data_IF_176446776821
#
_entry.id   IF_176446776821
#
_cell.length_a   1.000
_cell.length_b   1.000
_cell.length_c   1.000
_cell.angle_alpha   90.00
_cell.angle_beta   90.00
_cell.angle_gamma   90.00
#
_symmetry.space_group_name_H-M   'P 1'
#
loop_
_entity.id
_entity.type
_entity.pdbx_description
1 polymer ?
#
# COMPACT_ATOMS: atom_id res chain seq x y z
N UNK A 1 12.84 6.91 -24.67
CA UNK A 1 11.54 6.85 -25.55
C UNK A 1 10.70 5.36 -25.38
N UNK A 2 9.44 6.12 -24.90
CA UNK A 2 8.30 4.96 -24.57
C UNK A 2 7.93 4.21 -25.27
N UNK A 3 8.04 3.05 -25.51
CA UNK A 3 7.68 1.58 -26.34
C UNK A 3 6.25 1.61 -26.84
N UNK A 4 5.49 2.03 -28.09
CA UNK A 4 4.68 2.50 -28.73
C UNK A 4 3.09 1.73 -28.69
N UNK A 5 3.33 0.38 -28.04
CA UNK A 5 2.41 -0.11 -27.08
C UNK A 5 2.18 -0.28 -25.86
N UNK A 6 2.88 0.99 -25.16
CA UNK A 6 3.43 0.85 -23.45
C UNK A 6 2.10 1.70 -23.29
N UNK A 7 1.85 2.74 -23.56
CA UNK A 7 0.53 4.03 -23.48
C UNK A 7 -1.07 2.94 -23.31
N UNK A 8 -0.91 2.19 -24.75
CA UNK A 8 -2.10 1.27 -25.08
C UNK A 8 -2.04 0.13 -23.89
N UNK A 9 -1.20 -0.23 -23.65
CA UNK A 9 -1.47 -1.20 -22.39
C UNK A 9 -1.43 -0.80 -21.21
N UNK A 10 -1.03 0.61 -21.19
CA UNK A 10 -1.23 1.39 -19.73
C UNK A 10 -3.02 1.70 -19.71
N UNK A 11 -3.86 2.13 -21.03
CA UNK A 11 -4.98 2.12 -21.02
C UNK A 11 -6.06 0.96 -20.81
N UNK A 12 -5.55 0.02 -21.67
CA UNK A 12 -6.53 -1.19 -21.15
C UNK A 12 -5.91 -1.86 -19.87
N UNK A 13 -4.85 -1.74 -19.42
CA UNK A 13 -4.61 -2.06 -17.87
C UNK A 13 -4.91 -1.29 -17.14
N UNK A 14 -5.98 0.41 -17.38
CA UNK A 14 -7.04 0.59 -16.32
C UNK A 14 -7.88 0.54 -16.38
N UNK A 15 -8.17 -1.18 -16.69
CA UNK A 15 -9.29 -1.78 -16.85
C UNK A 15 -10.09 -1.31 -15.84
N UNK A 16 -11.25 -0.19 -15.76
CA UNK A 16 -12.19 -0.54 -14.63
C UNK A 16 -13.08 -1.62 -14.69
N UNK A 17 -12.69 -2.52 -14.93
CA UNK A 17 -13.79 -4.17 -15.11
C UNK A 17 -13.53 -4.29 -13.54
N UNK A 18 -14.76 -3.80 -13.07
CA UNK A 18 -15.07 -4.28 -11.67
C UNK A 18 -14.89 -5.69 -11.66
N UNK A 19 -15.78 -6.63 -11.98
CA UNK A 19 -15.62 -7.94 -12.15
C UNK A 19 -14.36 -8.64 -12.29
N UNK A 20 -13.38 -8.12 -13.11
CA UNK A 20 -11.86 -8.56 -13.16
C UNK A 20 -11.34 -8.41 -11.90
N UNK A 21 -11.51 -7.30 -11.24
CA UNK A 21 -11.03 -6.94 -10.21
C UNK A 21 -11.45 -8.07 -8.74
N UNK A 22 -12.86 -7.75 -8.75
CA UNK A 22 -13.48 -8.72 -8.13
C UNK A 22 -12.86 -10.30 -8.41
N UNK A 23 -13.36 -10.41 -9.64
CA UNK A 23 -12.29 -12.26 -9.52
C UNK A 23 -11.14 -12.32 -9.11
N UNK A 24 -10.11 -11.33 -9.21
CA UNK A 24 -8.81 -11.52 -8.70
C UNK A 24 -8.75 -11.38 -7.09
N UNK A 25 -9.70 -10.31 -6.45
CA UNK A 25 -9.82 -10.62 -5.03
C UNK A 25 -10.38 -11.81 -4.16
N UNK A 26 -11.18 -12.12 -4.88
CA UNK A 26 -12.09 -13.44 -4.25
C UNK A 26 -10.96 -14.60 -4.59
N UNK A 27 -10.17 -14.98 -5.99
CA UNK A 27 -9.53 -15.65 -5.81
C UNK A 27 -8.50 -15.57 -4.78
N UNK A 28 -7.79 -14.75 -4.47
CA UNK A 28 -7.03 -14.23 -3.40
C UNK A 28 -7.51 -14.28 -1.62
N UNK A 29 -8.65 -14.02 -1.70
CA UNK A 29 -8.84 -14.08 -0.29
C UNK A 29 -9.70 -15.87 0.08
N UNK A 30 -9.94 -16.51 -0.85
CA UNK A 30 -9.57 -17.89 -0.70
C UNK A 30 -8.59 -18.42 -0.18
N UNK A 31 -7.23 -17.77 -0.65
CA UNK A 31 -6.54 -18.78 0.18
C UNK A 31 -6.01 -18.47 1.20
N UNK A 32 -6.44 -17.50 1.90
CA UNK A 32 -6.08 -17.20 3.63
C UNK A 32 -7.11 -17.60 4.60
N UNK A 33 -7.41 -17.74 5.48
CA UNK A 33 -8.07 -18.34 6.06
C UNK A 33 -9.53 -17.22 6.25
N UNK A 34 -10.67 -17.10 7.10
CA UNK A 34 -11.85 -16.48 6.87
C UNK A 34 -11.67 -15.67 7.81
N UNK A 35 -11.89 -14.10 7.42
CA UNK A 35 -11.53 -13.03 8.43
C UNK A 35 -11.94 -12.80 9.30
N UNK A 36 -13.31 -13.86 9.88
CA UNK A 36 -14.24 -14.17 10.88
C UNK A 36 -14.79 -15.35 11.09
N UNK A 37 -15.09 -15.76 11.99
CA UNK A 37 -15.65 -16.95 11.94
C UNK A 37 -16.78 -17.08 11.88
N UNK A 38 -18.25 -17.96 11.38
CA UNK A 38 -19.51 -17.69 11.35
C UNK A 38 -20.09 -18.34 12.18
N UNK A 39 -21.16 -17.23 12.54
CA UNK A 39 -21.92 -17.34 13.60
C UNK A 39 -22.47 -19.13 13.71
N UNK A 40 -22.44 -20.08 15.02
CA UNK A 40 -23.19 -21.41 15.10
C UNK A 40 -24.82 -20.75 15.00
N UNK A 41 -25.50 -20.24 15.75
CA UNK A 41 -26.87 -19.48 15.45
C UNK A 41 -26.84 -18.44 14.62
N UNK A 42 -27.90 -18.46 13.84
CA UNK A 42 -28.54 -17.24 13.60
C UNK A 42 -28.87 -18.10 11.74
N UNK A 43 -29.74 -17.09 11.04
CA UNK A 43 -29.95 -16.80 9.18
C UNK A 43 -28.37 -17.11 8.52
N UNK A 44 -28.46 -17.94 7.61
CA UNK A 44 -27.63 -18.40 7.03
C UNK A 44 -27.03 -16.83 5.88
N UNK A 45 -25.90 -16.11 5.96
CA UNK A 45 -25.53 -15.09 5.22
C UNK A 45 -25.42 -15.41 3.99
N UNK A 46 -25.68 -14.45 3.24
CA UNK A 46 -25.95 -15.14 1.62
C UNK A 46 -25.02 -14.96 0.94
N UNK A 47 -23.50 -14.57 1.69
CA UNK A 47 -21.76 -14.25 1.10
C UNK A 47 -20.82 -15.02 2.73
N UNK A 48 -20.09 -15.46 2.25
CA UNK A 48 -19.33 -15.95 2.99
C UNK A 48 -18.42 -14.52 3.42
N UNK A 49 -17.35 -15.01 4.94
CA UNK A 49 -17.02 -14.32 5.35
C UNK A 49 -15.96 -13.38 4.19
N UNK A 50 -15.16 -14.10 3.21
CA UNK A 50 -14.61 -14.32 2.48
C UNK A 50 -14.67 -13.29 1.36
N UNK A 51 -15.81 -13.48 0.63
CA UNK A 51 -16.58 -12.90 -0.57
C UNK A 51 -16.69 -11.15 -0.09
N UNK A 52 -17.58 -11.52 1.16
CA UNK A 52 -17.32 -9.89 1.83
C UNK A 52 -16.10 -9.25 2.40
N UNK A 53 -14.82 -9.76 2.46
CA UNK A 53 -13.51 -9.24 2.32
C UNK A 53 -12.98 -8.94 0.73
N UNK A 54 -13.23 -9.99 -0.28
CA UNK A 54 -13.22 -9.45 -1.71
C UNK A 54 -13.85 -8.46 -2.04
N UNK A 55 -15.74 -8.27 -1.88
CA UNK A 55 -17.03 -7.09 -1.87
C UNK A 55 -15.97 -5.22 -1.28
N UNK A 56 -15.17 -5.83 -0.23
CA UNK A 56 -14.91 -4.64 0.38
C UNK A 56 -13.58 -4.00 0.17
N UNK A 57 -12.46 -4.95 -0.15
CA UNK A 57 -11.35 -4.71 -1.07
C UNK A 57 -12.02 -3.71 -2.83
N UNK A 58 -12.60 -4.63 -3.41
CA UNK A 58 -13.26 -4.01 -5.07
C UNK A 58 -13.56 -2.57 -4.69
N UNK A 59 -14.48 -2.80 -3.48
CA UNK A 59 -15.21 -1.51 -3.08
C UNK A 59 -14.17 -0.23 -2.99
N UNK A 60 -13.04 -0.61 -2.44
CA UNK A 60 -12.25 0.36 -2.35
C UNK A 60 -11.39 0.75 -3.25
N UNK A 61 -11.24 -0.44 -4.59
CA UNK A 61 -10.60 -0.03 -5.99
C UNK A 61 -11.34 1.40 -6.53
N UNK A 62 -12.16 1.13 -6.62
CA UNK A 62 -13.14 1.95 -7.33
C UNK A 62 -13.84 3.45 -6.30
N UNK A 63 -13.24 3.76 -4.67
CA UNK A 63 -13.85 4.27 -3.94
C UNK A 63 -15.80 4.38 -4.20
N UNK A 64 -15.88 3.29 -4.24
CA UNK A 64 -17.58 3.17 -3.79
C UNK A 64 -17.86 3.23 -2.41
N UNK A 65 -19.13 4.10 -2.66
CA UNK A 65 -20.18 4.17 -1.42
C UNK A 65 -20.46 3.00 -1.07
N UNK A 66 -21.24 2.66 0.35
CA UNK A 66 -21.75 1.33 0.34
C UNK A 66 -23.16 0.96 -0.21
N UNK A 67 -23.95 2.16 -0.86
CA UNK A 67 -25.21 2.27 -1.57
C UNK A 67 -24.59 1.91 -3.02
N UNK A 68 -23.13 2.56 -3.64
CA UNK A 68 -22.97 2.02 -4.96
C UNK A 68 -22.69 0.83 -4.69
N UNK A 69 -22.11 0.01 -4.01
CA UNK A 69 -22.33 -0.99 -4.11
C UNK A 69 -22.71 -2.24 -4.06
N UNK A 70 -24.02 -1.67 -3.20
CA UNK A 70 -25.38 -2.42 -3.17
C UNK A 70 -25.52 -2.11 -4.86
N UNK A 71 -25.75 -0.93 -5.52
CA UNK A 71 -26.63 -1.00 -7.21
C UNK A 71 -25.34 -1.99 -7.89
N UNK A 72 -24.44 -1.65 -7.37
CA UNK A 72 -23.29 -2.66 -8.57
C UNK A 72 -22.79 -4.25 -8.34
N UNK A 73 -23.61 -4.60 -7.28
CA UNK A 73 -23.00 -5.90 -6.46
C UNK A 73 -23.90 -6.70 -7.64
N UNK A 74 -25.09 -6.14 -7.95
CA UNK A 74 -26.06 -7.43 -9.17
C UNK A 74 -25.10 -8.06 -10.27
N UNK A 75 -24.57 -6.90 -11.13
CA UNK A 75 -23.54 -6.43 -11.96
C UNK A 75 -22.44 -7.49 -11.78
N UNK A 76 -21.82 -7.50 -10.55
CA UNK A 76 -19.96 -7.88 -10.56
C UNK A 76 -20.65 -9.42 -10.13
N UNK A 77 -21.26 -10.10 -9.47
CA UNK A 77 -21.02 -10.57 -8.43
C UNK A 77 -22.73 -12.14 -8.98
N UNK A 78 -23.58 -11.03 -9.57
CA UNK A 78 -25.02 -11.95 -9.68
C UNK A 78 -25.60 -11.99 -8.29
N UNK A 79 -25.58 -11.04 -7.64
CA UNK A 79 -26.57 -11.50 -6.39
C UNK A 79 -26.58 -9.92 -5.60
N UNK A 80 -27.41 -9.79 -5.29
CA UNK A 80 -27.79 -8.63 -4.65
C UNK A 80 -27.55 -8.18 -2.91
N UNK A 81 -26.56 -7.33 -2.82
CA UNK A 81 -25.93 -7.13 -1.28
C UNK A 81 -26.87 -6.17 -0.56
N UNK A 82 -27.34 -5.90 0.74
CA UNK A 82 -27.67 -4.53 1.13
C UNK A 82 -26.75 -3.84 1.63
N UNK A 83 -26.40 -2.34 1.68
CA UNK A 83 -25.47 -1.35 2.07
C UNK A 83 -25.19 -1.26 3.64
N UNK A 84 -26.27 -1.95 4.19
CA UNK A 84 -25.69 -1.85 5.68
C UNK A 84 -25.17 -3.49 5.54
N UNK A 85 -25.04 -4.18 5.35
CA UNK A 85 -23.95 -5.54 4.96
C UNK A 85 -22.69 -5.76 4.99
N UNK A 86 -22.63 -4.42 3.93
CA UNK A 86 -21.09 -3.62 3.30
C UNK A 86 -20.36 -2.87 4.39
N UNK A 87 -21.44 -2.52 5.01
CA UNK A 87 -20.57 -1.41 6.92
C UNK A 87 -20.45 -2.83 7.93
N UNK A 88 -21.32 -3.42 7.77
CA UNK A 88 -21.23 -4.72 8.87
C UNK A 88 -20.01 -5.31 8.34
N UNK A 89 -20.03 -5.50 7.44
CA UNK A 89 -18.76 -6.68 7.09
C UNK A 89 -17.67 -5.86 7.77
N UNK A 90 -17.29 -4.85 6.58
CA UNK A 90 -16.08 -3.94 7.18
C UNK A 90 -15.69 -3.48 8.62
N UNK A 91 -16.76 -3.68 9.42
CA UNK A 91 -16.27 -3.53 11.03
C UNK A 91 -15.94 -4.92 11.58
N UNK A 92 -15.99 -6.30 10.78
CA UNK A 92 -15.66 -7.28 11.14
C UNK A 92 -14.13 -7.25 10.13
N UNK A 93 -13.25 -6.16 9.47
CA UNK A 93 -12.41 -6.88 8.58
C UNK A 93 -11.18 -6.24 9.61
N UNK A 94 -10.41 -7.38 10.55
CA UNK A 94 -9.44 -6.74 11.40
C UNK A 94 -8.63 -6.59 11.06
N UNK A 95 -7.65 -5.95 10.80
CA UNK A 95 -6.22 -4.97 10.92
C UNK A 95 -5.07 -5.74 10.54
N UNK A 96 -5.16 -7.23 10.88
CA UNK A 96 -4.48 -8.15 10.78
C UNK A 96 -4.73 -9.15 9.80
N UNK A 97 -5.54 -9.27 9.58
CA UNK A 97 -6.36 -9.35 8.00
C UNK A 97 -5.96 -8.79 6.59
N UNK A 98 -6.15 -7.88 7.40
CA UNK A 98 -5.85 -6.97 5.65
C UNK A 98 -4.28 -6.44 5.51
N UNK A 99 -3.63 -6.45 6.54
CA UNK A 99 -1.95 -6.69 6.01
C UNK A 99 -1.59 -8.57 5.78
N UNK A 100 -2.89 -9.63 6.19
CA UNK A 100 -2.26 -10.81 5.22
C UNK A 100 -2.69 -10.54 4.18
N UNK A 101 -3.46 -9.87 3.70
CA UNK A 101 -3.92 -9.45 2.35
C UNK A 101 -2.90 -8.79 1.33
N UNK A 102 -2.47 -7.43 1.96
CA UNK A 102 -1.36 -7.17 1.41
C UNK A 102 -0.06 -7.81 1.18
N UNK A 103 0.14 -8.48 2.41
CA UNK A 103 1.96 -9.58 1.73
C UNK A 103 1.05 -10.82 0.55
N UNK A 104 0.45 -11.15 0.83
CA UNK A 104 -0.43 -12.32 -0.20
C UNK A 104 -0.50 -11.35 -1.76
N UNK A 105 -1.06 -10.07 -1.54
CA UNK A 105 -0.68 -9.17 -2.70
C UNK A 105 0.79 -9.25 -3.22
N UNK A 106 1.35 -8.61 -2.39
CA UNK A 106 2.81 -8.66 -2.73
C UNK A 106 3.77 -9.50 -3.22
N UNK A 107 3.12 -10.68 -2.85
CA UNK A 107 3.64 -11.94 -3.08
C UNK A 107 3.57 -12.57 -4.72
N UNK A 108 2.02 -12.08 -4.86
CA UNK A 108 1.85 -12.20 -6.17
C UNK A 108 2.31 -11.65 -7.04
N UNK A 109 2.62 -9.82 -7.27
CA UNK A 109 3.09 -9.27 -7.37
C UNK A 109 4.58 -9.51 -7.64
N UNK A 110 5.49 -9.61 -6.73
CA UNK A 110 6.91 -9.88 -6.58
C UNK A 110 6.98 -11.03 -7.09
N UNK A 111 6.08 -11.90 -7.79
CA UNK A 111 6.16 -13.36 -9.04
C UNK A 111 6.69 -13.20 -10.39
N UNK A 112 5.94 -11.77 -10.23
CA UNK A 112 5.78 -11.15 -11.89
C UNK A 112 7.09 -10.63 -11.99
N UNK A 113 7.17 -9.44 -11.11
CA UNK A 113 8.34 -8.54 -11.21
C UNK A 113 9.25 -8.03 -9.78
N UNK A 114 10.58 -8.35 -10.00
CA UNK A 114 11.69 -7.61 -9.31
C UNK A 114 11.06 -5.94 -8.47
N UNK A 115 11.46 -5.70 -7.31
CA UNK A 115 11.49 -4.43 -6.94
C UNK A 115 13.28 -4.35 -6.71
N UNK A 116 13.87 -3.39 -7.55
CA UNK A 116 14.96 -2.68 -7.27
C UNK A 116 15.40 -2.00 -6.23
N UNK A 117 14.37 -1.46 -5.43
CA UNK A 117 14.59 -0.54 -4.27
C UNK A 117 13.15 -0.63 -3.38
N UNK A 118 13.21 -0.58 -2.15
CA UNK A 118 12.24 0.20 -1.27
C UNK A 118 12.28 1.52 -0.76
N UNK A 119 11.19 2.17 -0.22
CA UNK A 119 11.05 3.29 0.79
C UNK A 119 9.87 3.07 1.28
N UNK A 120 10.59 3.68 2.34
CA UNK A 120 9.62 3.80 3.97
C UNK A 120 8.84 5.44 3.93
N UNK A 121 7.70 5.41 4.11
CA UNK A 121 7.25 6.80 4.13
C UNK A 121 5.97 7.08 5.29
N UNK A 122 5.44 7.92 5.26
CA UNK A 122 4.21 8.10 6.16
C UNK A 122 2.94 9.32 5.47
N UNK A 123 1.80 9.39 5.65
CA UNK A 123 0.93 10.50 5.36
C UNK A 123 0.03 10.26 6.35
N UNK A 124 -0.89 11.46 6.40
CA UNK A 124 -1.89 11.86 7.41
C UNK A 124 -2.97 11.83 6.08
N UNK A 125 -3.96 10.69 6.97
CA UNK A 125 -5.21 10.76 6.20
C UNK A 125 -6.58 11.22 7.47
N UNK A 126 -7.31 12.16 7.36
CA UNK A 126 -8.40 12.59 8.03
C UNK A 126 -9.41 11.80 7.86
N UNK A 127 -10.33 11.86 9.17
CA UNK A 127 -11.00 11.08 9.33
C UNK A 127 -12.74 12.02 9.68
N UNK A 128 -13.49 11.68 9.80
CA UNK A 128 -14.63 13.02 9.74
C UNK A 128 -15.10 12.94 10.94
N UNK A 129 -14.33 12.43 12.39
CA UNK A 129 -14.33 12.89 13.73
C UNK A 129 -14.24 14.45 13.90
N UNK A 130 -14.57 15.23 14.65
CA UNK A 130 -14.12 16.14 15.21
C UNK A 130 -13.11 16.13 16.38
N UNK A 131 -11.87 16.62 16.67
CA UNK A 131 -11.29 16.58 18.11
C UNK A 131 -11.28 18.02 18.24
N UNK A 132 -11.61 18.32 19.68
CA UNK A 132 -11.36 19.96 20.82
C UNK A 132 -10.13 20.12 20.74
N UNK A 133 -9.22 20.90 20.25
CA UNK A 133 -7.74 21.35 20.33
C UNK A 133 -8.10 22.53 21.31
N UNK A 134 -7.31 22.39 22.17
CA UNK A 134 -7.20 24.18 22.89
C UNK A 134 -5.63 24.78 22.28
N UNK A 135 -6.10 25.48 21.36
CA UNK A 135 -4.87 26.21 21.54
C UNK A 135 -4.77 27.47 21.95
N UNK A 136 -3.57 27.93 23.02
CA UNK A 136 -3.62 29.17 23.76
C UNK A 136 -5.06 29.70 24.38
N UNK A 137 -5.55 30.39 23.89
CA UNK A 137 -6.61 31.34 24.18
C UNK A 137 -8.07 30.42 23.61
N UNK A 138 -7.64 30.14 21.91
CA UNK A 138 -8.42 29.57 21.58
C UNK A 138 -8.94 28.37 21.95
N UNK A 139 -10.22 27.52 21.33
CA UNK A 139 -10.76 26.48 21.10
C UNK A 139 -10.97 26.18 19.80
N UNK A 140 -10.07 25.17 19.61
CA UNK A 140 -10.12 25.09 17.72
C UNK A 140 -10.69 23.27 17.80
N UNK A 141 -11.61 23.37 16.85
CA UNK A 141 -11.84 22.46 16.24
C UNK A 141 -11.02 21.43 15.11
N UNK A 142 -10.53 20.29 14.93
CA UNK A 142 -9.47 19.85 14.13
C UNK A 142 -10.11 18.54 13.45
N UNK A 143 -10.07 18.17 12.27
CA UNK A 143 -10.14 16.36 11.93
C UNK A 143 -9.12 15.97 12.63
N UNK A 144 -9.58 14.98 13.18
CA UNK A 144 -8.98 13.65 13.33
C UNK A 144 -7.88 12.97 12.24
N UNK A 145 -6.85 12.90 12.49
CA UNK A 145 -5.99 12.65 11.59
C UNK A 145 -5.46 11.00 11.69
N UNK A 146 -5.46 9.80 11.25
CA UNK A 146 -4.38 9.03 11.30
C UNK A 146 -3.72 9.09 10.34
N UNK A 147 -2.34 8.27 10.90
CA UNK A 147 -1.24 8.31 9.70
C UNK A 147 -0.95 6.68 9.25
N UNK A 148 -1.18 6.37 7.58
CA UNK A 148 -0.40 5.48 7.44
C UNK A 148 0.78 5.18 6.77
N UNK A 149 1.17 4.44 7.42
CA UNK A 149 2.60 4.19 7.12
C UNK A 149 2.98 3.22 6.53
N UNK A 150 3.92 3.23 5.20
CA UNK A 150 4.36 2.09 3.84
C UNK A 150 4.89 1.83 3.62
N UNK A 151 6.01 0.65 3.40
CA UNK A 151 6.98 0.53 2.98
C UNK A 151 6.80 -0.04 1.58
N UNK A 152 7.13 0.86 0.73
CA UNK A 152 6.95 0.66 -0.80
C UNK A 152 8.01 0.35 -1.51
N UNK A 153 8.02 -0.50 -2.41
CA UNK A 153 9.00 -1.37 -3.71
C UNK A 153 8.82 -0.69 -4.89
N UNK A 154 9.59 -0.80 -5.89
CA UNK A 154 9.61 0.16 -7.13
C UNK A 154 10.14 -1.02 -7.92
N UNK A 155 9.64 -1.14 -9.01
CA UNK A 155 9.76 -2.19 -10.06
C UNK A 155 10.14 -0.82 -11.61
N UNK A 156 11.14 -1.09 -11.49
CA UNK A 156 11.49 -0.07 -13.21
C UNK A 156 11.17 -0.82 -14.43
N UNK A 157 11.23 -2.04 -14.71
CA UNK A 157 11.00 -2.78 -15.73
C UNK A 157 9.75 -2.57 -15.90
N UNK A 158 8.45 -2.45 -14.81
CA UNK A 158 7.52 -2.67 -15.25
C UNK A 158 6.45 -1.50 -14.57
N UNK A 159 7.02 -0.12 -14.12
CA UNK A 159 7.09 1.28 -13.84
C UNK A 159 5.51 0.98 -13.03
N UNK A 160 6.35 -0.12 -11.69
CA UNK A 160 5.01 -0.61 -10.43
C UNK A 160 5.41 -0.03 -9.28
N UNK A 161 4.51 0.53 -8.73
CA UNK A 161 4.94 0.69 -7.19
C UNK A 161 3.98 -0.57 -6.00
N UNK A 162 4.86 -1.15 -5.55
CA UNK A 162 4.37 -2.48 -5.02
C UNK A 162 4.34 -1.88 -3.37
N UNK A 163 2.88 -2.26 -2.26
CA UNK A 163 3.00 -2.16 -1.22
C UNK A 163 3.64 -3.77 -0.54
N UNK A 164 5.03 -3.17 -0.21
CA UNK A 164 5.16 -3.99 1.47
C UNK A 164 4.83 -4.67 2.22
N UNK A 165 4.72 -3.75 2.98
CA UNK A 165 3.95 -3.35 4.32
C UNK A 165 3.44 -2.36 4.12
N UNK A 166 2.24 -2.19 5.36
CA UNK A 166 1.22 -1.15 5.72
C UNK A 166 0.78 -1.26 7.34
N UNK A 167 0.61 0.22 7.86
CA UNK A 167 0.13 -0.04 9.04
C UNK A 167 -0.41 1.58 9.32
N UNK A 168 -1.71 1.50 10.37
CA UNK A 168 -2.63 2.14 10.46
C UNK A 168 -1.93 2.79 11.93
N UNK A 169 -1.81 4.40 12.26
CA UNK A 169 -1.48 4.58 14.05
C UNK A 169 -2.75 6.19 13.62
N UNK A 170 -2.15 6.33 15.42
CA UNK A 170 -2.57 7.79 15.36
C UNK A 170 -1.37 9.01 15.13
N UNK A 171 -2.22 9.61 15.27
CA UNK A 171 -0.96 11.15 14.18
C UNK A 171 0.51 11.45 14.81
N UNK A 172 -0.10 11.28 16.46
CA UNK A 172 0.88 11.58 17.33
C UNK A 172 2.34 10.43 17.83
N UNK A 173 2.15 9.45 16.48
CA UNK A 173 2.97 8.20 16.71
C UNK A 173 4.20 8.74 15.71
N UNK A 174 5.61 8.66 16.55
CA UNK A 174 7.11 9.23 15.89
C UNK A 174 6.98 7.72 14.52
N UNK A 175 7.24 8.38 13.28
CA UNK A 175 7.22 7.68 12.07
C UNK A 175 8.92 6.40 12.38
N UNK A 176 9.61 7.18 13.08
CA UNK A 176 11.03 5.79 13.71
C UNK A 176 10.68 4.38 14.07
N UNK A 177 9.82 4.78 14.97
CA UNK A 177 9.14 3.44 16.05
C UNK A 177 8.05 2.53 14.95
N UNK A 178 7.80 2.97 14.01
CA UNK A 178 7.22 1.72 12.92
C UNK A 178 8.36 1.25 12.37
N UNK A 179 9.14 1.19 11.76
CA UNK A 179 10.22 0.82 11.18
C UNK A 179 10.13 -0.95 10.84
N UNK A 180 10.35 -1.01 12.17
CA UNK A 180 10.48 -2.51 12.84
C UNK A 180 9.59 -3.66 12.96
N UNK A 181 8.20 -2.81 12.65
CA UNK A 181 6.77 -3.32 12.28
C UNK A 181 6.50 -3.23 10.69
N UNK A 182 7.03 -2.62 9.86
CA UNK A 182 7.49 -2.61 8.43
C UNK A 182 7.38 -3.64 7.74
N UNK A 183 8.92 -4.01 8.40
CA UNK A 183 10.02 -4.72 7.97
C UNK A 183 9.69 -6.35 8.46
N UNK A 184 8.75 -6.37 9.70
CA UNK A 184 8.36 -7.82 9.93
C UNK A 184 8.33 -8.84 8.78
N UNK A 185 8.89 -9.99 8.70
CA UNK A 185 8.51 -11.22 8.43
C UNK A 185 9.50 -10.76 6.23
N UNK A 186 10.16 -9.66 6.67
CA UNK A 186 10.69 -9.82 5.30
C UNK A 186 12.61 -9.61 5.28
N UNK A 187 12.93 -9.93 3.92
CA UNK A 187 14.56 -10.60 3.81
C UNK A 187 15.16 -9.86 2.53
N UNK A 188 16.02 -9.18 2.62
CA UNK A 188 16.43 -8.29 1.53
C UNK A 188 17.85 -9.04 0.86
N UNK A 189 18.23 -8.79 -0.20
CA UNK A 189 19.26 -9.49 -0.70
C UNK A 189 20.25 -8.11 -0.89
N UNK A 190 20.79 -7.13 -0.35
CA UNK A 190 20.90 -6.25 -0.52
C UNK A 190 20.24 -4.89 -1.12
N UNK A 191 19.17 -4.46 -1.23
CA UNK A 191 18.17 -3.52 -2.16
C UNK A 191 18.33 -2.45 -1.20
N UNK A 192 18.05 -1.29 -2.05
CA UNK A 192 18.13 -0.21 -1.00
C UNK A 192 16.64 0.10 -0.19
N UNK A 193 16.73 0.39 1.01
CA UNK A 193 15.88 0.79 1.76
C UNK A 193 15.85 2.42 2.11
N UNK A 194 15.39 3.15 1.30
CA UNK A 194 15.04 4.62 1.43
C UNK A 194 14.49 5.52 2.52
N UNK A 195 14.96 6.14 3.47
CA UNK A 195 14.08 6.76 4.57
C UNK A 195 13.80 8.16 4.61
N UNK A 196 13.20 9.01 4.89
CA UNK A 196 13.33 10.16 5.12
C UNK A 196 14.21 10.13 6.72
N UNK A 197 14.60 12.03 7.15
CA UNK A 197 15.16 12.27 8.40
C UNK A 197 14.48 11.68 9.86
N UNK A 198 13.52 11.88 9.02
CA UNK A 198 12.09 10.94 10.29
C UNK A 198 12.39 9.81 11.05
N UNK A 199 12.90 8.24 9.80
CA UNK A 199 13.52 7.61 10.06
C UNK A 199 15.04 7.26 10.75
N UNK A 200 15.66 8.19 10.88
CA UNK A 200 16.86 8.61 11.15
C UNK A 200 17.20 7.82 12.46
N UNK A 201 18.08 6.73 13.18
CA UNK A 201 18.03 6.40 14.01
C UNK A 201 19.24 4.93 13.89
N UNK A 202 19.39 5.08 15.04
CA UNK A 202 20.62 3.63 15.10
C UNK A 202 19.81 2.56 14.93
N UNK A 203 19.19 2.34 15.73
CA UNK A 203 18.30 1.18 15.86
C UNK A 203 17.66 0.71 14.24
N UNK A 204 17.10 1.84 13.67
CA UNK A 204 16.61 1.65 12.42
C UNK A 204 17.76 1.58 11.23
N UNK A 205 18.81 1.73 10.91
CA UNK A 205 19.80 1.42 10.55
C UNK A 205 20.14 0.02 10.62
N UNK A 206 20.33 -0.43 11.85
CA UNK A 206 20.50 -1.38 12.29
C UNK A 206 19.42 -2.45 11.90
N UNK A 207 18.46 -2.59 11.83
CA UNK A 207 17.22 -3.45 11.83
C UNK A 207 17.20 -3.26 10.27
N UNK A 208 17.39 -2.83 9.59
CA UNK A 208 17.41 -2.35 8.44
C UNK A 208 18.80 -3.33 7.54
N UNK A 209 19.87 -3.06 8.19
CA UNK A 209 20.67 -4.01 8.05
C UNK A 209 20.59 -5.12 8.06
N UNK A 210 20.12 -5.54 9.34
CA UNK A 210 19.73 -7.30 9.85
C UNK A 210 19.04 -7.45 8.94
N UNK A 211 17.88 -6.98 8.34
CA UNK A 211 16.98 -7.27 7.20
C UNK A 211 17.35 -7.59 6.23
N UNK A 212 19.12 -7.50 6.12
CA UNK A 212 19.52 -7.77 4.70
C UNK A 212 19.09 -6.70 3.52
N UNK A 213 18.82 -5.44 4.05
CA UNK A 213 18.39 -4.05 3.35
C UNK A 213 19.77 -3.22 3.18
N UNK A 214 20.22 -2.75 2.28
CA UNK A 214 20.94 -1.17 2.27
C UNK A 214 20.46 -0.03 2.58
N UNK A 215 20.45 0.26 3.77
CA UNK A 215 19.81 1.32 4.40
C UNK A 215 20.76 3.10 3.85
N UNK A 216 19.31 3.93 2.94
CA UNK A 216 19.76 5.16 2.58
C UNK A 216 18.95 6.19 3.40
N UNK A 217 19.48 6.34 4.62
CA UNK A 217 18.52 7.26 5.22
C UNK A 217 18.81 8.66 5.37
N UNK A 218 18.19 10.06 5.09
CA UNK A 218 18.44 10.71 5.46
C UNK A 218 18.91 11.48 6.88
N UNK A 219 20.87 11.51 7.24
CA UNK A 219 20.78 11.95 8.45
C UNK A 219 20.36 13.28 9.15
N UNK A 220 19.91 13.18 10.42
CA UNK A 220 19.92 14.41 11.07
C UNK A 220 21.10 14.80 11.11
N UNK A 221 20.83 16.85 11.44
CA UNK A 221 22.19 17.47 11.51
C UNK A 221 22.51 17.52 12.91
N UNK A 222 21.98 17.00 13.60
CA UNK A 222 22.17 16.99 15.59
C UNK A 222 22.59 15.58 15.90
N UNK A 223 23.75 15.71 16.86
CA UNK A 223 24.74 14.68 17.19
C UNK A 223 24.56 13.24 17.01
N UNK A 224 25.58 13.12 16.60
CA UNK A 224 25.61 11.51 15.64
C UNK A 224 26.05 10.40 16.81
N UNK A 225 25.23 9.78 17.60
CA UNK A 225 25.68 9.14 18.58
C UNK A 225 25.04 7.50 17.70
N UNK A 226 26.62 6.41 17.83
CA UNK A 226 26.08 5.13 17.13
C UNK A 226 26.77 4.57 15.67
N UNK A 227 27.48 3.42 15.86
CA UNK A 227 28.19 2.94 14.68
C UNK A 227 27.34 3.20 13.27
N UNK A 228 26.24 2.91 13.10
CA UNK A 228 25.45 2.47 11.87
C UNK A 228 25.01 4.09 11.48
N UNK A 229 24.67 5.00 12.65
CA UNK A 229 24.35 6.42 12.33
C UNK A 229 25.54 7.22 11.45
N UNK A 230 26.71 7.12 12.18
CA UNK A 230 28.37 7.30 12.01
C UNK A 230 28.51 7.02 10.56
N UNK A 231 28.59 5.74 9.91
CA UNK A 231 28.68 5.59 9.19
C UNK A 231 27.62 6.14 7.97
N UNK A 232 26.63 5.74 7.90
CA UNK A 232 25.54 6.52 6.75
C UNK A 232 25.55 7.70 6.57
N UNK A 233 26.48 8.90 8.20
CA UNK A 233 26.70 10.36 7.31
C UNK A 233 27.67 10.39 6.70
N UNK A 234 28.62 9.47 6.40
CA UNK A 234 29.72 9.36 5.48
C UNK A 234 29.48 8.67 4.66
N UNK A 235 28.58 7.67 4.31
CA UNK A 235 28.61 7.38 3.03
C UNK A 235 27.12 7.98 2.50
N UNK A 236 26.40 8.70 3.06
CA UNK A 236 25.37 9.45 2.17
C UNK A 236 25.43 10.49 1.38
N UNK A 237 26.77 11.18 1.11
CA UNK A 237 26.78 11.85 0.35
C UNK A 237 27.03 10.98 -1.19
N UNK A 238 27.66 9.88 -1.30
CA UNK A 238 27.42 8.93 -2.44
C UNK A 238 26.41 8.15 -2.73
N UNK A 239 25.70 8.34 -1.49
CA UNK A 239 24.48 7.65 -2.35
C UNK A 239 22.81 8.44 -2.17
N UNK A 240 23.46 9.89 -2.27
CA UNK A 240 22.69 11.11 -2.56
C UNK A 240 21.55 11.08 -3.91
N UNK A 241 22.64 10.69 -5.21
CA UNK A 241 21.42 10.12 -6.29
C UNK A 241 20.74 8.84 -6.07
N UNK A 242 20.76 7.90 -5.82
CA UNK A 242 20.14 6.73 -4.84
C UNK A 242 18.93 7.36 -4.21
N UNK A 243 19.68 8.29 -3.07
CA UNK A 243 18.13 9.06 -2.41
C UNK A 243 17.37 9.76 -3.04
N UNK A 244 17.66 10.06 -4.48
CA UNK A 244 16.50 11.30 -4.77
C UNK A 244 15.45 10.78 -4.96
N UNK A 245 15.72 9.26 -5.72
CA UNK A 245 14.53 8.53 -5.40
C UNK A 245 13.56 7.83 -4.92
N UNK A 246 13.65 8.61 -3.25
CA UNK A 246 12.94 8.46 -2.17
C UNK A 246 10.86 9.17 -2.85
N UNK A 247 11.45 10.44 -3.85
CA UNK A 247 10.25 10.55 -4.46
C UNK A 247 9.03 9.47 -4.69
N UNK A 248 9.55 8.23 -4.82
CA UNK A 248 8.70 7.03 -5.28
C UNK A 248 7.55 6.75 -4.17
N UNK A 249 8.02 7.47 -3.10
CA UNK A 249 6.80 7.26 -1.76
C UNK A 249 6.13 7.99 -1.95
N UNK A 250 6.64 9.45 -2.25
CA UNK A 250 5.50 10.76 -2.44
C UNK A 250 4.90 10.46 -3.41
N UNK A 251 5.14 9.31 -5.22
CA UNK A 251 4.29 9.47 -6.12
C UNK A 251 3.04 8.00 -5.84
N UNK A 252 3.24 7.07 -4.64
CA UNK A 252 2.01 6.33 -3.95
C UNK A 252 1.59 6.92 -3.38
N UNK A 253 1.86 7.88 -2.09
CA UNK A 253 0.81 8.54 -1.01
C UNK A 253 0.12 9.56 -2.08
N UNK A 254 1.08 10.34 -3.23
CA UNK A 254 0.14 11.13 -4.20
C UNK A 254 -1.21 10.38 -4.66
N UNK A 255 -0.83 9.48 -5.26
CA UNK A 255 -1.87 8.15 -5.46
C UNK A 255 -3.01 8.23 -5.41
N UNK A 256 -2.78 7.51 -3.63
CA UNK A 256 -3.86 7.53 -2.80
C UNK A 256 -4.93 8.95 -2.42
N UNK A 257 -3.91 9.84 -2.26
CA UNK A 257 -4.68 11.16 -2.45
C UNK A 257 -5.43 11.77 -3.00
N UNK A 258 -4.72 11.27 -4.82
CA UNK A 258 -5.68 11.93 -5.69
C UNK A 258 -7.31 11.17 -5.79
N UNK A 259 -6.75 9.19 -5.44
CA UNK A 259 -8.39 8.98 -5.34
C UNK A 259 -9.07 9.05 -4.61
N UNK A 260 -8.54 9.09 -3.39
CA UNK A 260 -9.25 8.83 -2.00
C UNK A 260 -9.25 10.03 -1.29
N UNK A 261 -8.86 11.59 -1.74
CA UNK A 261 -9.01 12.60 -0.60
C UNK A 261 -8.23 13.14 0.30
N UNK A 262 -7.17 11.86 0.03
CA UNK A 262 -6.69 11.87 1.40
C UNK A 262 -7.53 12.04 2.79
N UNK A 263 -8.62 10.72 2.87
CA UNK A 263 -9.38 11.30 3.70
C UNK A 263 -10.04 9.40 3.78
N UNK A 264 -11.14 9.13 4.82
CA UNK A 264 -11.33 7.89 4.85
C UNK A 264 -13.15 8.93 5.67
N UNK A 265 -14.20 8.42 4.48
CA UNK A 265 -15.75 8.31 4.95
C UNK A 265 -16.05 7.61 6.16
N UNK A 266 -15.15 6.67 6.99
CA UNK A 266 -15.67 6.01 8.10
C UNK A 266 -15.36 6.81 9.65
N UNK A 267 -16.62 6.50 10.30
CA UNK A 267 -16.90 7.07 11.75
C UNK A 267 -15.93 6.24 12.79
N UNK A 268 -16.12 5.11 12.83
CA UNK A 268 -15.83 4.46 13.85
C UNK A 268 -14.63 4.03 13.48
N UNK A 269 -13.88 3.79 14.81
CA UNK A 269 -12.30 3.06 14.94
C UNK A 269 -12.10 1.93 14.49
N UNK A 270 -12.65 1.26 14.40
CA UNK A 270 -12.36 -0.05 13.75
C UNK A 270 -12.26 -0.23 11.98
N UNK A 271 -13.51 0.84 12.07
CA UNK A 271 -13.61 1.02 10.18
C UNK A 271 -12.65 1.83 9.56
N UNK A 272 -12.07 2.76 10.64
CA UNK A 272 -11.21 4.36 10.22
C UNK A 272 -9.97 3.30 9.77
N UNK A 273 -9.37 2.56 10.71
CA UNK A 273 -8.40 1.51 10.38
C UNK A 273 -8.59 1.03 8.89
N UNK A 274 -9.77 -0.04 9.38
CA UNK A 274 -9.84 -0.93 8.38
C UNK A 274 -9.75 -0.13 6.73
N UNK A 275 -10.59 0.72 6.80
CA UNK A 275 -10.76 1.51 5.00
C UNK A 275 -9.70 1.77 4.92
N UNK A 276 -8.40 3.04 5.52
CA UNK A 276 -7.46 3.14 5.75
C UNK A 276 -6.27 2.15 4.97
N UNK A 277 -6.39 0.68 5.88
CA UNK A 277 -5.78 -0.51 4.95
C UNK A 277 -6.02 -1.10 3.72
N UNK A 278 -7.49 -0.46 3.51
CA UNK A 278 -7.69 -1.35 2.41
C UNK A 278 -7.16 -0.37 1.24
N UNK A 279 -6.89 0.74 1.45
CA UNK A 279 -6.43 1.84 0.22
C UNK A 279 -5.19 0.82 -0.01
N UNK A 280 -4.31 0.45 1.25
CA UNK A 280 -2.98 0.02 0.39
C UNK A 280 -2.98 -1.17 -0.20
N UNK A 281 -4.31 -2.03 -0.14
CA UNK A 281 -4.56 -3.41 -0.63
C UNK A 281 -5.15 -3.09 -1.81
N UNK A 282 -5.84 -1.78 -2.14
CA UNK A 282 -6.57 -1.82 -3.14
C UNK A 282 -5.81 -1.19 -4.38
N UNK A 283 -4.42 -0.61 -3.97
CA UNK A 283 -3.51 0.05 -4.07
C UNK A 283 -2.51 -1.28 -5.28
N UNK A 284 -2.43 -2.48 -4.03
CA UNK A 284 -1.89 -3.71 -4.57
C UNK A 284 -2.65 -4.44 -5.88
N UNK A 285 -3.86 -4.59 -5.38
CA UNK A 285 -5.37 -5.23 -6.17
C UNK A 285 -4.91 -4.95 -8.11
N UNK A 286 -4.85 -3.20 -7.78
CA UNK A 286 -4.94 -2.57 -8.63
C UNK A 286 -3.53 -2.96 -9.32
N UNK A 287 -2.52 -2.89 -8.84
CA UNK A 287 -1.23 -3.06 -9.78
C UNK A 287 -0.62 -4.34 -10.17
N UNK A 288 -1.49 -5.46 -9.56
CA UNK A 288 -1.66 -7.16 -9.93
C UNK A 288 -2.08 -7.10 -11.03
N UNK A 289 -3.56 -6.37 -11.27
CA UNK A 289 -4.22 -6.63 -12.02
C UNK A 289 -3.54 -6.10 -13.72
N UNK A 290 -3.43 -4.54 -13.39
CA UNK A 290 -2.11 -4.32 -14.28
C UNK A 290 -0.76 -4.82 -14.62
N UNK A 291 0.06 -5.57 -13.88
CA UNK A 291 0.85 -6.61 -14.08
C UNK A 291 0.77 -7.65 -14.66
N UNK A 292 -0.06 -8.21 -14.43
CA UNK A 292 -0.56 -9.35 -14.97
C UNK A 292 -1.64 -9.34 -16.79
N UNK A 293 -2.31 -8.08 -16.99
CA UNK A 293 -2.05 -7.63 -18.26
C UNK A 293 -1.20 -6.98 -18.90
N UNK A 294 0.14 -6.58 -18.55
CA UNK A 294 0.99 -6.10 -19.26
C UNK A 294 1.61 -7.74 -19.45
N UNK A 295 1.96 -8.72 -18.85
CA UNK A 295 2.26 -9.81 -19.22
C UNK A 295 2.03 -10.97 -20.32
N UNK A 296 0.87 -10.64 -19.90
CA UNK A 296 -0.56 -11.53 -21.28
C UNK A 296 -0.31 -10.73 -22.83
N UNK A 297 0.00 -9.42 -22.43
CA UNK A 297 0.77 -8.44 -23.77
C UNK A 297 1.70 -8.69 -24.25
N UNK A 298 2.59 -9.48 -23.70
CA UNK A 298 4.17 -9.97 -24.01
C UNK A 298 4.94 -8.94 -23.75
N UNK A 299 4.02 -7.51 -23.02
CA UNK A 299 5.28 -6.48 -22.37
C UNK A 299 6.76 -6.56 -22.11
N UNK A 300 6.76 -7.35 -21.00
CA UNK A 300 8.06 -7.71 -20.67
C UNK A 300 8.80 -8.41 -21.60
N UNK A 301 8.20 -9.09 -22.54
CA UNK A 301 9.39 -9.85 -23.37
C UNK A 301 10.02 -8.71 -24.22
N UNK A 302 9.64 -7.36 -24.34
CA UNK A 302 9.60 -6.77 -25.64
C UNK A 302 11.07 -5.81 -24.65
N UNK A 303 10.70 -5.09 -22.94
CA UNK A 303 11.59 -4.26 -22.65
C UNK A 303 12.71 -5.44 -22.06
N UNK A 304 12.50 -6.98 -22.00
CA UNK A 304 13.80 -7.47 -21.70
C UNK A 304 14.64 -7.34 -22.98
N UNK A 305 14.28 -7.76 -23.89
CA UNK A 305 15.13 -7.39 -25.32
C UNK A 305 15.66 -6.26 -25.33
N UNK A 306 14.96 -5.18 -25.22
CA UNK A 306 15.92 -3.81 -25.36
C UNK A 306 16.92 -3.34 -24.25
N UNK A 307 16.51 -3.80 -22.93
CA UNK A 307 17.68 -3.94 -21.95
C UNK A 307 18.59 -4.65 -21.96
N UNK A 308 18.90 -5.58 -22.68
CA UNK A 308 20.24 -6.51 -23.01
C UNK A 308 21.31 -6.47 -23.91
N UNK A 309 20.40 -5.14 -24.93
CA UNK A 309 21.13 -4.84 -26.08
C UNK A 309 21.45 -3.51 -25.91
N UNK A 310 21.55 -2.53 -24.91
CA UNK A 310 21.62 -0.95 -24.49
C UNK A 310 22.79 -0.81 -23.36
N UNK A 311 23.85 -0.65 -23.31
CA UNK A 311 24.93 -0.75 -22.06
C UNK A 311 24.64 0.97 -21.63
N UNK A 312 23.37 1.45 -21.70
CA UNK A 312 23.75 3.03 -20.91
C UNK A 312 21.99 2.76 -19.97
N UNK A 313 22.15 3.17 -18.84
CA UNK A 313 20.69 3.30 -18.22
C UNK A 313 19.93 4.45 -19.11
N UNK A 314 18.85 4.15 -19.46
CA UNK A 314 17.64 5.60 -19.70
C UNK A 314 17.30 5.73 -18.80
N UNK A 315 17.22 6.85 -18.24
CA UNK A 315 16.62 7.62 -17.48
C UNK A 315 15.47 8.31 -18.18
N UNK A 316 14.32 7.84 -17.15
CA UNK A 316 12.88 8.52 -17.90
C UNK A 316 12.17 9.10 -16.54
#
# INVERSE_FOLDING_TARGET
MVCPGYWAARHSSKLDDVERIFKIAEKLVRRLPPPWERARRGRRTKFSAREHAAICATAQCFDYTYREVEGQAPFIIAKTIDHSTVGWALKRLRRNYLKLLVVLLRREITRLVKCELLTVDSTGISTPRLRRRKKALKTVYEHEVLKLHALVGYSRRAGALVVFAARVTPSNVADCTQLERLLEGLRAEGEPLLGDKGYDSQRNLELASEHGFKPVIKPRTIEYHGIFRRQMLREFKRCRKLYRQRGIAEAFFGGIENRYGARTRCKLSTTKAASILLMAVAHNLRTLARVRAMKAMGIFVILWIYSTNSPRPIII
#
